data_IF_125331144846
#
_entry.id   IF_125331144846
#
_cell.length_a   1.000
_cell.length_b   1.000
_cell.length_c   1.000
_cell.angle_alpha   90.00
_cell.angle_beta   90.00
_cell.angle_gamma   90.00
#
_symmetry.space_group_name_H-M   'P 1'
#
loop_
_entity.id
_entity.type
_entity.pdbx_description
1 polymer ?
#
# COMPACT_ATOMS: atom_id res chain seq x y z
N UNK A 1 -7.17 4.84 -34.91
CA UNK A 1 -8.03 4.99 -34.07
C UNK A 1 -7.78 4.32 -32.89
N UNK A 2 -7.84 5.39 -31.39
CA UNK A 2 -7.48 4.91 -30.07
C UNK A 2 -8.65 5.26 -29.67
N UNK A 3 -9.33 4.12 -28.77
CA UNK A 3 -10.53 4.21 -27.72
C UNK A 3 -9.65 4.31 -26.63
N UNK A 4 -9.49 5.46 -25.91
CA UNK A 4 -9.57 6.04 -24.55
C UNK A 4 -10.60 5.50 -23.76
N UNK A 5 -10.38 3.77 -23.42
CA UNK A 5 -11.87 3.56 -23.21
C UNK A 5 -11.57 4.43 -21.24
N UNK A 6 -12.66 4.90 -21.17
CA UNK A 6 -13.09 5.55 -20.16
C UNK A 6 -12.42 5.16 -18.54
N UNK A 7 -11.46 5.63 -17.69
CA UNK A 7 -11.62 5.67 -16.29
C UNK A 7 -12.63 5.20 -15.59
N UNK A 8 -12.00 3.65 -14.86
CA UNK A 8 -12.47 2.90 -13.92
C UNK A 8 -11.95 3.76 -12.64
N UNK A 9 -12.67 4.95 -12.10
CA UNK A 9 -12.06 5.40 -10.57
C UNK A 9 -12.48 4.15 -9.46
N UNK A 10 -11.48 3.53 -9.51
CA UNK A 10 -11.00 3.04 -8.42
C UNK A 10 -10.86 4.05 -6.99
N UNK A 11 -11.92 3.92 -6.22
CA UNK A 11 -11.87 4.77 -4.51
C UNK A 11 -10.18 4.38 -4.63
N UNK A 12 -9.37 5.17 -4.08
CA UNK A 12 -8.10 5.68 -4.11
C UNK A 12 -8.20 4.52 -2.45
N UNK A 13 -7.09 3.53 -2.72
CA UNK A 13 -6.85 3.01 -1.66
C UNK A 13 -6.48 3.76 -0.34
N UNK A 14 -7.19 3.14 0.99
CA UNK A 14 -7.06 3.69 1.95
C UNK A 14 -6.77 2.95 2.78
N UNK A 15 -5.62 3.27 3.77
CA UNK A 15 -5.40 2.25 5.23
C UNK A 15 -5.62 3.48 6.27
N UNK A 16 -6.34 2.44 7.18
CA UNK A 16 -6.11 3.08 8.75
C UNK A 16 -5.49 2.17 9.52
N UNK A 17 -4.68 2.72 9.82
CA UNK A 17 -3.76 2.49 10.98
C UNK A 17 -4.00 2.63 12.62
N UNK A 18 -4.42 1.93 13.02
CA UNK A 18 -5.49 1.87 14.69
C UNK A 18 -4.07 1.20 16.19
N UNK A 19 -4.45 1.99 16.68
CA UNK A 19 -4.01 1.49 17.97
C UNK A 19 -4.54 -0.50 18.75
N UNK A 20 -3.79 -0.73 18.56
CA UNK A 20 -4.23 -2.26 19.55
C UNK A 20 -4.93 -1.86 21.09
N UNK A 21 -4.83 -1.09 21.67
CA UNK A 21 -5.14 -1.31 23.09
C UNK A 21 -6.15 -0.25 23.37
N UNK A 22 -6.08 0.62 22.29
CA UNK A 22 -6.63 2.01 22.55
C UNK A 22 -7.74 2.39 21.22
N UNK A 23 -7.75 1.75 20.51
CA UNK A 23 -8.50 1.85 19.38
C UNK A 23 -8.33 3.27 18.61
N UNK A 24 -7.34 4.26 18.85
CA UNK A 24 -7.05 4.98 18.48
C UNK A 24 -6.68 5.21 16.77
N UNK A 25 -7.25 5.94 16.00
CA UNK A 25 -6.40 6.55 14.56
C UNK A 25 -5.21 6.85 14.77
N UNK A 26 -4.29 6.19 14.72
CA UNK A 26 -2.67 6.60 14.65
C UNK A 26 -2.45 7.56 13.53
N UNK A 27 -2.61 7.13 12.26
CA UNK A 27 -2.83 7.63 11.22
C UNK A 27 -3.44 7.00 9.50
N UNK A 28 -4.00 7.96 8.67
CA UNK A 28 -4.41 7.35 7.92
C UNK A 28 -3.42 7.33 6.10
N UNK A 29 -3.40 6.63 5.32
CA UNK A 29 -2.35 6.56 3.80
C UNK A 29 -3.78 6.40 2.99
N UNK A 30 -3.16 7.11 2.30
CA UNK A 30 -4.17 7.10 0.89
C UNK A 30 -3.20 7.08 -0.24
N UNK A 31 -3.53 5.89 -1.22
CA UNK A 31 -2.85 5.94 -2.60
C UNK A 31 -3.32 6.79 -3.32
N UNK A 32 -2.40 7.23 -3.95
CA UNK A 32 -2.97 8.05 -5.23
C UNK A 32 -2.13 7.50 -6.74
N UNK A 33 -2.95 7.76 -7.57
CA UNK A 33 -2.84 7.52 -8.92
C UNK A 33 -2.74 8.66 -10.08
N UNK A 34 -2.22 8.38 -10.92
CA UNK A 34 -3.08 9.47 -12.34
C UNK A 34 -2.75 8.43 -13.69
N UNK A 35 -3.00 8.55 -14.59
CA UNK A 35 -3.17 7.97 -16.06
C UNK A 35 -1.99 7.59 -16.15
N UNK A 36 -1.29 9.22 -16.65
CA UNK A 36 0.31 9.28 -17.08
C UNK A 36 1.46 8.28 -15.96
N UNK A 37 1.31 8.20 -14.53
CA UNK A 37 1.99 7.20 -14.05
C UNK A 37 1.77 5.94 -13.91
N UNK A 38 0.57 5.61 -14.02
CA UNK A 38 -0.05 4.53 -14.84
C UNK A 38 1.06 3.89 -16.22
N UNK A 39 0.56 4.37 -16.96
CA UNK A 39 1.54 4.45 -18.09
C UNK A 39 2.84 4.31 -18.55
N UNK A 40 3.70 5.23 -17.44
CA UNK A 40 5.01 5.21 -17.11
C UNK A 40 5.52 4.26 -16.41
N UNK A 41 4.67 3.59 -15.73
CA UNK A 41 5.18 2.53 -14.75
C UNK A 41 5.14 1.04 -15.68
N UNK A 42 4.12 1.08 -16.64
CA UNK A 42 3.62 -0.16 -17.47
C UNK A 42 5.22 0.26 -18.64
N UNK A 43 5.54 1.03 -18.70
CA UNK A 43 6.43 1.42 -19.60
C UNK A 43 8.13 1.19 -19.00
N UNK A 44 8.12 0.59 -17.31
CA UNK A 44 9.70 0.80 -17.04
C UNK A 44 9.94 2.08 -16.68
N UNK A 45 9.42 3.18 -17.00
CA UNK A 45 9.50 4.62 -16.24
C UNK A 45 10.23 4.65 -15.14
N UNK A 46 8.97 4.48 -14.39
CA UNK A 46 8.75 4.60 -13.06
C UNK A 46 8.95 3.03 -11.73
N UNK A 47 9.48 3.21 -11.00
CA UNK A 47 9.22 2.07 -9.98
C UNK A 47 7.50 1.55 -9.82
N UNK A 48 6.84 2.60 -9.42
CA UNK A 48 5.58 2.30 -9.35
C UNK A 48 4.48 3.39 -9.70
N UNK A 49 3.24 2.72 -9.67
CA UNK A 49 2.22 3.98 -10.74
C UNK A 49 1.59 4.88 -9.03
N UNK A 50 1.88 4.61 -8.63
CA UNK A 50 0.75 5.00 -6.95
C UNK A 50 2.11 5.84 -6.21
N UNK A 51 1.11 7.18 -5.36
CA UNK A 51 2.02 7.80 -4.50
C UNK A 51 1.06 7.60 -3.25
N UNK A 52 1.99 8.08 -2.17
CA UNK A 52 0.81 7.76 -0.90
C UNK A 52 1.56 8.86 -0.31
N UNK A 53 0.01 9.33 0.66
CA UNK A 53 0.21 10.29 0.98
C UNK A 53 -0.75 9.76 2.72
N UNK A 54 0.52 10.43 4.02
CA UNK A 54 0.26 10.18 5.26
C UNK A 54 -0.38 11.30 6.34
N UNK A 55 -1.40 10.67 6.97
CA UNK A 55 -2.61 12.13 7.41
C UNK A 55 -2.63 11.73 8.66
N UNK A 56 -2.45 12.18 9.65
CA UNK A 56 -3.15 12.62 11.13
C UNK A 56 -3.94 13.56 11.54
N UNK A 57 -4.68 13.21 12.06
CA UNK A 57 -5.93 14.26 11.98
C UNK A 57 -6.29 15.08 11.00
N UNK A 58 -6.10 14.66 10.33
CA UNK A 58 -6.49 15.22 8.83
C UNK A 58 -5.41 16.03 8.26
N UNK A 59 -4.40 16.23 9.03
CA UNK A 59 -3.26 16.81 8.63
C UNK A 59 -2.05 16.17 7.62
N UNK A 60 -1.87 16.51 6.56
CA UNK A 60 -0.65 15.94 5.99
C UNK A 60 0.60 15.71 6.76
N UNK A 61 1.13 14.60 6.73
CA UNK A 61 2.68 14.35 7.55
C UNK A 61 3.63 13.74 6.68
N UNK A 62 3.38 13.15 5.88
CA UNK A 62 4.42 12.60 5.15
C UNK A 62 3.81 11.73 3.74
N UNK A 63 4.64 11.92 2.59
CA UNK A 63 4.28 11.83 1.58
C UNK A 63 5.37 10.59 1.11
N UNK A 64 5.21 9.58 0.33
CA UNK A 64 5.90 8.48 -0.06
C UNK A 64 5.97 8.57 -1.46
N UNK A 65 6.50 8.75 -2.48
CA UNK A 65 6.82 8.92 -3.62
C UNK A 65 7.92 7.86 -4.50
N UNK A 66 7.30 7.32 -5.27
CA UNK A 66 8.33 6.13 -6.33
C UNK A 66 9.21 7.47 -7.30
N UNK A 67 10.23 7.22 -7.42
CA UNK A 67 11.39 8.01 -8.17
C UNK A 67 11.70 7.11 -9.57
N UNK A 68 12.09 7.86 -10.24
CA UNK A 68 12.20 7.09 -11.52
C UNK A 68 13.54 6.33 -12.00
N UNK A 69 13.43 5.30 -12.20
CA UNK A 69 13.98 4.22 -13.12
C UNK A 69 14.87 3.96 -13.86
N UNK A 70 14.95 4.93 -14.55
CA UNK A 70 15.62 5.62 -16.07
C UNK A 70 17.78 5.60 -15.47
N UNK A 71 18.25 4.04 -15.54
CA UNK A 71 19.10 4.38 -14.74
C UNK A 71 19.73 4.04 -12.83
N UNK A 72 18.64 4.24 -12.43
CA UNK A 72 18.95 4.64 -11.05
C UNK A 72 18.44 3.15 -10.49
N UNK A 73 19.21 2.62 -9.09
CA UNK A 73 17.97 1.98 -8.36
C UNK A 73 16.51 2.19 -8.08
N UNK A 74 15.74 1.38 -8.37
CA UNK A 74 14.28 1.63 -7.92
C UNK A 74 14.03 1.61 -6.20
N UNK A 75 13.62 3.25 -6.08
CA UNK A 75 13.66 4.10 -4.61
C UNK A 75 12.36 4.30 -4.65
N UNK A 76 12.18 4.26 -3.62
CA UNK A 76 10.94 5.15 -2.61
C UNK A 76 11.77 6.65 -1.92
N UNK A 77 11.11 7.87 -2.70
CA UNK A 77 11.31 8.95 -1.66
C UNK A 77 10.63 9.09 -0.78
N UNK A 78 11.24 9.51 0.52
CA UNK A 78 10.01 10.02 1.62
C UNK A 78 10.13 11.05 2.54
N UNK A 79 9.09 11.63 2.14
CA UNK A 79 9.39 13.01 2.94
C UNK A 79 8.20 13.58 3.94
N UNK A 80 8.78 13.72 5.33
CA UNK A 80 7.58 13.92 6.38
C UNK A 80 7.61 15.41 6.65
N UNK A 81 6.57 16.06 7.32
CA UNK A 81 6.50 17.27 7.86
C UNK A 81 7.24 17.21 8.90
N UNK A 82 7.75 18.12 9.64
CA UNK A 82 8.07 18.56 11.14
C UNK A 82 6.78 18.55 12.06
N UNK A 83 6.00 18.20 11.72
CA UNK A 83 4.77 17.77 12.66
C UNK A 83 4.81 16.30 12.56
N UNK A 84 5.45 15.55 12.30
CA UNK A 84 5.62 14.02 12.27
C UNK A 84 6.41 13.27 13.48
N UNK A 85 5.92 13.43 14.15
CA UNK A 85 6.33 12.52 15.86
C UNK A 85 7.49 11.08 15.43
N UNK A 86 7.98 10.49 16.28
CA UNK A 86 8.80 9.50 15.92
C UNK A 86 8.21 8.62 15.47
N UNK A 87 7.14 8.08 16.19
CA UNK A 87 5.86 7.41 15.82
C UNK A 87 5.71 6.68 14.51
N UNK A 88 5.21 8.21 14.23
CA UNK A 88 4.38 8.67 12.91
C UNK A 88 5.22 8.42 11.58
N UNK A 89 7.19 8.95 11.93
CA UNK A 89 7.95 8.96 10.79
C UNK A 89 8.32 7.00 10.75
N UNK A 90 8.41 6.45 11.99
CA UNK A 90 8.16 4.95 12.10
C UNK A 90 7.17 4.65 11.17
N UNK A 91 5.99 4.64 11.25
CA UNK A 91 4.99 3.89 10.89
C UNK A 91 5.15 4.41 9.10
N UNK A 92 5.13 5.60 8.96
CA UNK A 92 5.77 5.96 7.05
C UNK A 92 6.98 4.83 6.44
N UNK A 93 8.12 5.00 7.27
CA UNK A 93 8.89 4.25 6.79
C UNK A 93 8.69 2.68 7.09
N UNK A 94 8.14 1.91 7.66
CA UNK A 94 7.45 0.87 7.20
C UNK A 94 6.76 0.93 6.67
N UNK A 95 5.65 1.33 6.42
CA UNK A 95 4.81 1.40 5.25
C UNK A 95 5.52 1.73 3.80
N UNK A 96 6.30 2.46 4.00
CA UNK A 96 7.34 2.79 2.25
C UNK A 96 8.04 1.38 2.27
N UNK A 97 8.69 0.51 3.14
CA UNK A 97 9.59 -0.56 3.13
C UNK A 97 8.42 -1.86 2.55
N UNK A 98 7.22 -1.90 3.34
CA UNK A 98 6.06 -3.16 2.92
C UNK A 98 6.03 -2.57 1.17
N UNK A 99 5.54 -1.69 0.55
CA UNK A 99 4.95 -0.56 -0.49
C UNK A 99 6.53 -1.37 -1.20
N UNK A 100 7.89 -1.03 -1.07
CA UNK A 100 8.93 -1.20 -1.91
C UNK A 100 8.91 -2.61 -2.33
N UNK A 101 8.88 -3.71 -0.87
CA UNK A 101 8.77 -5.11 -1.24
C UNK A 101 7.86 -5.42 -2.08
N UNK A 102 6.41 -5.29 -1.81
CA UNK A 102 5.49 -5.47 -2.56
C UNK A 102 5.35 -5.03 -4.18
N UNK A 103 6.33 -4.14 -4.45
CA UNK A 103 6.48 -3.48 -6.05
C UNK A 103 7.48 -4.17 -6.25
N UNK A 104 8.83 -4.89 -5.68
CA UNK A 104 9.73 -5.16 -6.21
C UNK A 104 9.48 -6.84 -6.51
N UNK A 105 9.01 -7.48 -6.02
CA UNK A 105 8.41 -8.79 -5.76
C UNK A 105 6.76 -8.97 -5.51
N UNK A 106 6.46 -8.31 -6.85
CA UNK A 106 4.92 -8.89 -6.79
C UNK A 106 4.07 -10.40 -6.72
N UNK A 107 4.93 -11.45 -7.14
CA UNK A 107 5.06 -12.71 -6.74
C UNK A 107 4.64 -13.14 -5.33
N UNK A 108 5.13 -12.15 -3.86
CA UNK A 108 5.25 -12.79 -2.91
C UNK A 108 3.51 -12.21 -2.45
N UNK A 109 2.59 -11.55 -3.45
CA UNK A 109 1.70 -10.93 -2.94
C UNK A 109 0.62 -12.47 -2.83
N UNK A 110 0.44 -12.95 -4.28
CA UNK A 110 0.05 -14.03 -4.36
C UNK A 110 0.05 -15.23 -3.31
N UNK A 111 1.76 -15.20 -2.68
CA UNK A 111 1.83 -16.16 -1.79
C UNK A 111 1.11 -16.23 -0.29
N UNK A 112 1.02 -14.85 -0.21
CA UNK A 112 0.39 -13.95 1.41
C UNK A 112 -1.17 -14.12 0.96
N UNK A 113 -1.61 -13.91 -0.44
CA UNK A 113 -3.02 -13.95 -0.27
C UNK A 113 -3.28 -15.85 -0.30
N UNK A 114 -2.74 -16.52 -0.57
CA UNK A 114 -2.66 -18.22 -0.67
C UNK A 114 -2.95 -18.49 1.07
N UNK A 115 -1.75 -18.07 1.33
CA UNK A 115 -1.37 -18.59 2.87
C UNK A 115 -2.10 -18.24 4.20
N UNK A 116 -3.16 -16.48 3.43
CA UNK A 116 -4.01 -16.47 4.22
C UNK A 116 -5.44 -16.97 4.11
N UNK A 117 -5.73 -17.01 2.71
CA UNK A 117 -7.39 -18.02 2.31
C UNK A 117 -7.04 -19.45 2.91
N UNK A 118 -6.02 -20.07 3.10
CA UNK A 118 -5.99 -21.62 3.78
C UNK A 118 -5.92 -21.29 5.15
N UNK A 119 -5.37 -20.48 5.77
CA UNK A 119 -5.92 -20.05 7.30
C UNK A 119 -7.18 -19.51 7.61
N UNK A 120 -7.44 -19.29 6.73
CA UNK A 120 -9.41 -19.20 6.76
C UNK A 120 -9.87 -20.33 6.82
N UNK A 121 -9.61 -20.56 5.68
CA UNK A 121 -10.28 -22.67 5.58
C UNK A 121 -10.13 -23.12 6.15
N UNK A 122 -9.43 -23.25 7.10
CA UNK A 122 -9.28 -23.90 8.72
C UNK A 122 -9.78 -24.02 9.96
N UNK A 123 -10.02 -22.61 9.81
CA UNK A 123 -10.97 -22.19 10.67
C UNK A 123 -12.83 -22.27 10.74
N UNK A 124 -12.82 -22.25 9.06
CA UNK A 124 -14.25 -22.58 8.62
C UNK A 124 -14.65 -24.34 8.71
N UNK A 125 -13.69 -25.00 8.78
CA UNK A 125 -14.10 -26.67 9.33
C UNK A 125 -15.05 -26.94 10.60
N UNK A 126 -16.11 -27.59 9.83
CA UNK A 126 -17.20 -27.22 11.11
C UNK A 126 -16.41 -28.24 12.17
N UNK A 127 -16.44 -28.03 13.54
CA UNK A 127 -16.50 -29.23 14.56
C UNK A 127 -17.95 -29.92 14.50
N UNK A 128 -18.17 -31.07 13.85
CA UNK A 128 -19.23 -31.97 14.14
C UNK A 128 -19.23 -32.72 12.59
N UNK A 129 -18.58 -33.89 12.83
CA UNK A 129 -19.33 -34.75 12.64
C UNK A 129 -18.42 -36.26 13.90
N UNK A 130 -18.76 -36.03 15.46
CA UNK A 130 -19.10 -37.26 16.00
C UNK A 130 -19.06 -38.51 15.78
N UNK A 131 -18.53 -40.03 15.62
CA UNK A 131 -18.83 -41.33 15.24
C UNK A 131 -20.23 -42.17 15.83
N UNK A 132 -20.88 -42.13 15.03
CA UNK A 132 -21.00 -43.87 16.23
C UNK A 132 -20.50 -45.00 14.92
#
# INVERSE_FOLDING_TARGET
MFELIQSSQRLPERWHITGAMDELNKCEIQANSNVWRQVLSACGFVFAAEWWTVQSEGIRIAQICPQKAVCEENSLRLEWSELANNELRLLTLCFGLVQTVREAFPSLMHIVKEHRQRKMNIHHAPQGVGSP
#
